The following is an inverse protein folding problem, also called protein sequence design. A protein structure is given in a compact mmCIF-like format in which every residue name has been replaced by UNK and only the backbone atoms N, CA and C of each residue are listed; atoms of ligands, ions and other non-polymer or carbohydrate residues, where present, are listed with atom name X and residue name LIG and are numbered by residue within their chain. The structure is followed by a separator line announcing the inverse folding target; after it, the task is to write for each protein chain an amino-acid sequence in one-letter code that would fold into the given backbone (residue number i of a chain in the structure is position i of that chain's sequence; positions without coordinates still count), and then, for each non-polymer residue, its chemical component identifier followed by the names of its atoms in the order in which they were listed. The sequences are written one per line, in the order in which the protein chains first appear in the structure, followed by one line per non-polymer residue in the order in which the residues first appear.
data_IF_490221396634
#
_entry.id   IF_490221396634
#
_cell.length_a   1.000
_cell.length_b   1.000
_cell.length_c   1.000
_cell.angle_alpha   90.00
_cell.angle_beta   90.00
_cell.angle_gamma   90.00
#
_symmetry.space_group_name_H-M   'P 1'
#
loop_
_entity.id
_entity.type
_entity.pdbx_description
1 polymer ?
#
# COMPACT_ATOMS: atom_id res chain seq x y z
N UNK A 1 -20.84 -3.31 -6.20
CA UNK A 1 -21.67 -3.71 -4.73
C UNK A 1 -20.20 -3.50 -4.12
N UNK A 2 -20.18 -2.05 -3.83
CA UNK A 2 -19.29 -2.02 -2.99
C UNK A 2 -19.96 -1.32 -1.36
N UNK A 3 -19.82 -2.94 -0.74
CA UNK A 3 -20.26 -2.65 0.98
C UNK A 3 -18.94 -2.04 2.26
N UNK A 4 -19.17 -0.67 2.28
CA UNK A 4 -18.57 -0.49 3.46
C UNK A 4 -19.36 -1.24 4.46
N UNK A 5 -18.61 -2.35 5.24
CA UNK A 5 -19.15 -2.13 7.01
C UNK A 5 -18.95 -0.74 7.59
N UNK A 6 -19.74 -0.33 8.79
CA UNK A 6 -19.58 0.22 8.87
C UNK A 6 -19.19 0.16 10.09
N UNK A 7 -18.04 0.83 11.52
CA UNK A 7 -18.12 0.53 12.46
C UNK A 7 -17.30 2.05 12.87
N UNK A 8 -17.98 1.82 14.54
CA UNK A 8 -17.85 2.85 15.47
C UNK A 8 -16.60 4.41 15.27
N UNK A 9 -17.15 5.48 15.57
CA UNK A 9 -16.68 6.72 15.67
C UNK A 9 -15.30 7.12 16.23
N UNK A 10 -14.67 5.95 16.60
CA UNK A 10 -12.96 6.16 17.43
C UNK A 10 -12.14 6.53 16.57
N UNK A 11 -11.77 4.75 15.94
CA UNK A 11 -10.43 4.85 15.25
C UNK A 11 -10.37 4.88 13.65
N UNK A 12 -11.37 4.86 12.83
CA UNK A 12 -11.58 5.00 11.70
C UNK A 12 -10.57 6.01 10.54
N UNK A 13 -10.51 6.90 11.92
CA UNK A 13 -9.56 8.30 10.93
C UNK A 13 -8.01 7.82 11.06
N UNK A 14 -7.60 6.85 11.60
CA UNK A 14 -5.87 6.39 11.38
C UNK A 14 -5.55 5.27 10.63
N UNK A 15 -6.66 4.71 10.09
CA UNK A 15 -6.61 3.44 8.99
C UNK A 15 -6.75 3.85 7.85
N UNK A 16 -5.86 2.92 7.19
CA UNK A 16 -6.47 3.48 5.59
C UNK A 16 -7.18 2.10 5.05
N UNK A 17 -7.58 1.07 5.61
CA UNK A 17 -8.04 -0.36 5.53
C UNK A 17 -9.23 -0.14 4.31
N UNK A 18 -8.94 -0.45 3.43
CA UNK A 18 -9.95 -0.77 1.71
C UNK A 18 -9.83 0.97 0.95
N UNK A 19 -8.85 1.74 1.32
CA UNK A 19 -8.52 2.66 0.25
C UNK A 19 -7.73 1.76 -0.75
N UNK A 20 -7.48 2.73 -1.72
CA UNK A 20 -6.51 2.43 -2.75
C UNK A 20 -5.55 4.06 -3.19
N UNK A 21 -4.38 3.10 -3.32
CA UNK A 21 -3.56 4.69 -3.25
C UNK A 21 -2.64 4.38 -4.72
N UNK A 22 -2.25 5.18 -5.58
CA UNK A 22 -1.00 4.90 -6.86
C UNK A 22 0.14 6.02 -5.61
N UNK A 23 1.23 5.62 -5.49
CA UNK A 23 2.66 5.84 -5.37
C UNK A 23 3.44 5.97 -7.08
N UNK A 24 3.85 7.04 -6.82
CA UNK A 24 4.61 6.93 -8.48
C UNK A 24 6.03 6.82 -7.62
N UNK A 25 7.24 6.00 -8.45
CA UNK A 25 8.72 5.41 -8.10
C UNK A 25 8.73 5.04 -6.70
N UNK A 26 7.57 3.95 -6.39
CA UNK A 26 7.85 3.59 -4.99
C UNK A 26 8.73 2.38 -4.43
N UNK A 27 9.45 2.00 -5.82
CA UNK A 27 10.88 0.67 -5.30
C UNK A 27 11.77 1.22 -4.32
N UNK A 28 12.17 2.60 -4.29
CA UNK A 28 12.97 2.89 -3.81
C UNK A 28 12.95 4.54 -2.65
N UNK A 29 13.64 4.28 -1.83
CA UNK A 29 13.58 5.67 -0.83
C UNK A 29 12.20 6.54 -0.74
N UNK A 30 11.95 7.41 -0.48
CA UNK A 30 10.55 8.05 -0.23
C UNK A 30 9.30 7.47 -0.26
N UNK A 31 9.66 6.92 -1.55
CA UNK A 31 8.35 5.94 -2.51
C UNK A 31 8.51 4.80 -2.04
N UNK A 32 9.39 4.21 -1.35
CA UNK A 32 9.10 2.93 -0.84
C UNK A 32 8.90 3.07 0.40
N UNK A 33 9.16 3.83 1.01
CA UNK A 33 8.47 4.33 2.51
C UNK A 33 7.01 4.34 2.72
N UNK A 34 6.59 5.19 1.54
CA UNK A 34 5.10 5.32 1.77
C UNK A 34 4.91 4.37 1.23
N UNK A 35 5.00 3.50 0.47
CA UNK A 35 4.62 2.34 0.21
C UNK A 35 4.09 0.87 1.20
N UNK A 36 5.39 0.61 2.09
CA UNK A 36 4.91 -0.01 3.46
C UNK A 36 4.11 0.71 4.14
N UNK A 37 4.57 2.18 4.39
CA UNK A 37 3.54 2.93 5.03
C UNK A 37 2.22 2.60 5.32
N UNK A 38 1.56 3.00 3.71
CA UNK A 38 0.41 3.17 3.52
C UNK A 38 -0.27 1.58 3.66
N UNK A 39 0.69 0.58 2.86
CA UNK A 39 -0.26 -0.76 3.06
C UNK A 39 -0.11 -1.47 4.40
N UNK A 40 0.81 -0.99 5.45
CA UNK A 40 0.89 -0.62 6.84
C UNK A 40 -0.76 -0.51 7.39
N UNK A 41 -1.00 0.40 7.12
CA UNK A 41 -2.07 0.98 7.55
C UNK A 41 -3.65 0.40 6.78
N UNK A 42 -2.97 -0.41 5.61
CA UNK A 42 -4.19 -1.53 5.08
C UNK A 42 -4.68 -0.96 3.84
N UNK A 43 -4.33 0.57 2.98
CA UNK A 43 -4.62 0.33 1.75
C UNK A 43 -3.79 -0.34 0.30
N UNK A 44 -4.46 -0.88 -0.22
CA UNK A 44 -4.02 -1.10 -1.54
C UNK A 44 -3.38 -0.63 -2.22
N UNK A 45 -2.10 -0.62 -3.01
CA UNK A 45 -1.38 0.22 -2.94
C UNK A 45 -0.81 0.02 -4.92
N UNK A 46 -1.01 0.91 -5.69
CA UNK A 46 -0.45 0.85 -7.18
C UNK A 46 1.06 1.40 -7.17
N UNK A 47 1.85 0.63 -7.75
CA UNK A 47 3.01 1.71 -7.50
C UNK A 47 3.59 1.45 -8.70
N UNK A 48 4.71 2.04 -9.64
CA UNK A 48 5.24 2.19 -11.05
C UNK A 48 6.95 2.36 -11.04
N UNK A 49 7.69 1.60 -11.48
CA UNK A 49 9.25 2.04 -11.70
C UNK A 49 9.51 1.76 -13.44
N UNK A 50 10.89 2.43 -13.56
CA UNK A 50 11.12 2.09 -14.81
C UNK A 50 11.65 0.91 -15.02
N UNK A 51 12.40 0.15 -13.95
CA UNK A 51 13.00 -1.24 -14.44
C UNK A 51 12.15 -1.89 -13.33
N UNK A 52 11.97 -3.12 -14.01
CA UNK A 52 11.05 -4.01 -13.79
C UNK A 52 11.37 -5.14 -13.17
N UNK A 53 12.47 -5.36 -12.98
CA UNK A 53 13.34 -6.37 -11.97
C UNK A 53 13.47 -5.63 -10.61
N UNK A 54 13.95 -4.03 -10.19
CA UNK A 54 13.39 -3.71 -9.12
C UNK A 54 12.50 -3.78 -8.77
N UNK A 55 11.38 -3.64 -9.29
CA UNK A 55 9.52 -3.35 -9.24
C UNK A 55 9.29 -4.56 -8.56
N UNK A 56 9.92 -6.26 -9.08
CA UNK A 56 9.41 -7.34 -9.07
C UNK A 56 10.07 -7.67 -7.67
N UNK A 57 11.41 -7.78 -7.91
CA UNK A 57 12.10 -7.91 -6.02
C UNK A 57 11.42 -6.58 -5.06
N UNK A 58 10.92 -5.70 -4.93
CA UNK A 58 9.82 -4.41 -4.53
C UNK A 58 8.89 -5.90 -3.87
N UNK A 59 8.19 -6.04 -4.77
CA UNK A 59 6.52 -6.77 -4.65
C UNK A 59 6.76 -8.55 -4.03
N UNK A 60 7.89 -8.71 -4.67
CA UNK A 60 8.00 -10.11 -3.58
C UNK A 60 8.26 -10.13 -2.07
N UNK A 61 8.89 -8.98 -1.99
CA UNK A 61 9.26 -8.46 -0.65
C UNK A 61 8.12 -8.05 0.38
N UNK A 62 7.40 -7.19 -0.60
CA UNK A 62 6.17 -6.39 0.49
C UNK A 62 5.44 -8.01 0.27
N UNK A 63 4.55 -9.00 -0.50
CA UNK A 63 4.22 -9.84 -0.67
C UNK A 63 4.97 -10.63 1.13
N UNK A 64 5.88 -10.77 0.69
CA UNK A 64 6.68 -11.59 2.04
C UNK A 64 5.87 -11.30 3.67
N UNK A 65 5.98 -9.85 3.25
CA UNK A 65 5.64 -8.97 4.35
C UNK A 65 4.16 -9.02 4.79
N UNK A 66 3.14 -9.51 3.76
CA UNK A 66 1.50 -9.43 3.94
C UNK A 66 1.23 -8.50 3.55
N UNK A 67 2.02 -7.38 2.88
CA UNK A 67 1.30 -5.99 2.04
C UNK A 67 0.92 -6.13 1.02
N UNK A 68 -0.72 -5.67 0.77
CA UNK A 68 -0.87 -5.91 -1.24
C UNK A 68 -1.10 -4.14 -1.70
#
# INVERSE_FOLDING_TARGET
MAQTCGCSSGDSRWFLKGMTALVTGGTKGIGHAIVEELAGLGATIHTCSRKESELNECLKDWKAKGLE
#
